data_IF_904447127947
#
_entry.id   IF_904447127947
#
_cell.length_a   1.000
_cell.length_b   1.000
_cell.length_c   1.000
_cell.angle_alpha   90.00
_cell.angle_beta   90.00
_cell.angle_gamma   90.00
#
_symmetry.space_group_name_H-M   'P 1'
#
loop_
_entity.id
_entity.type
_entity.pdbx_description
1 polymer ?
#
# COMPACT_ATOMS: atom_id res chain seq x y z
N UNK A 1 -9.14 -2.10 -8.99
CA UNK A 1 -8.72 -1.18 -11.32
C UNK A 1 -8.87 -0.16 -10.72
N UNK A 2 -7.88 0.68 -11.62
CA UNK A 2 -7.68 2.14 -11.71
C UNK A 2 -9.13 2.63 -12.17
N UNK A 3 -9.63 3.94 -11.34
CA UNK A 3 -10.52 4.00 -11.75
C UNK A 3 -11.21 5.11 -13.21
N UNK A 4 -11.76 5.08 -14.46
CA UNK A 4 -11.70 6.02 -14.98
C UNK A 4 -11.49 7.38 -14.82
N UNK A 5 -10.48 8.31 -16.03
CA UNK A 5 -10.34 9.89 -15.27
C UNK A 5 -9.06 9.71 -14.21
N UNK A 6 -8.86 11.59 -13.99
CA UNK A 6 -7.97 11.87 -12.64
C UNK A 6 -8.94 12.14 -11.76
N UNK A 7 -9.53 10.92 -10.96
CA UNK A 7 -9.75 10.54 -9.85
C UNK A 7 -8.68 10.74 -8.68
N UNK A 8 -8.96 11.83 -7.54
CA UNK A 8 -8.23 11.10 -6.45
C UNK A 8 -8.28 10.03 -6.05
N UNK A 9 -7.11 9.12 -5.83
CA UNK A 9 -6.82 7.88 -5.12
C UNK A 9 -7.90 7.85 -4.19
N UNK A 10 -8.14 8.21 -3.08
CA UNK A 10 -8.91 8.25 -2.35
C UNK A 10 -10.60 8.09 -2.49
N UNK A 11 -11.09 8.66 -3.96
CA UNK A 11 -11.81 8.56 -4.07
C UNK A 11 -12.08 6.94 -5.00
N UNK A 12 -10.76 6.64 -5.51
CA UNK A 12 -10.79 5.21 -5.89
C UNK A 12 -10.85 4.08 -5.03
N UNK A 13 -10.21 4.34 -4.11
CA UNK A 13 -10.59 3.47 -3.16
C UNK A 13 -11.39 3.21 -2.42
N UNK A 14 -12.61 4.51 -1.74
CA UNK A 14 -14.19 4.20 -1.53
C UNK A 14 -15.07 3.43 -2.56
N UNK A 15 -14.79 3.78 -3.61
CA UNK A 15 -15.57 3.08 -4.84
C UNK A 15 -15.35 1.94 -5.38
N UNK A 16 -13.97 1.34 -5.18
CA UNK A 16 -13.59 -0.01 -5.75
C UNK A 16 -14.12 -0.92 -5.22
N UNK A 17 -14.86 -1.32 -3.72
CA UNK A 17 -15.08 -2.30 -2.88
C UNK A 17 -14.16 -2.87 -2.20
N UNK A 18 -12.87 -2.44 -2.43
CA UNK A 18 -11.53 -2.94 -1.41
C UNK A 18 -11.39 -2.78 -0.43
N UNK A 19 -12.05 -1.92 0.06
CA UNK A 19 -12.48 -1.63 1.53
C UNK A 19 -13.29 -2.93 2.41
N UNK A 20 -14.02 -3.41 1.80
CA UNK A 20 -14.92 -4.34 2.28
C UNK A 20 -14.13 -6.14 1.72
N UNK A 21 -13.24 -6.25 1.51
CA UNK A 21 -11.95 -7.18 1.60
C UNK A 21 -10.97 -6.91 2.66
N UNK A 22 -10.85 -6.02 2.85
CA UNK A 22 -9.72 -5.51 4.08
C UNK A 22 -10.78 -5.48 5.08
N UNK A 23 -11.81 -5.62 5.50
CA UNK A 23 -12.33 -5.59 6.48
C UNK A 23 -11.67 -6.74 7.67
N UNK A 24 -11.70 -6.32 8.92
CA UNK A 24 -10.79 -6.67 10.31
C UNK A 24 -9.27 -7.12 9.81
N UNK A 25 -8.49 -6.14 8.89
CA UNK A 25 -7.48 -6.28 8.23
C UNK A 25 -7.35 -4.54 8.82
N UNK A 26 -5.72 -4.25 9.78
CA UNK A 26 -5.29 -3.37 9.73
C UNK A 26 -4.35 -2.48 8.55
N UNK A 27 -5.21 -1.73 7.86
CA UNK A 27 -4.92 -1.45 6.46
C UNK A 27 -4.00 0.24 6.64
N UNK A 28 -2.31 0.17 6.06
CA UNK A 28 -2.26 1.55 5.97
C UNK A 28 -2.25 2.18 4.94
N UNK A 29 -2.59 3.97 4.99
CA UNK A 29 -2.96 4.31 3.85
C UNK A 29 -1.99 5.73 3.66
N UNK A 30 -1.77 5.96 2.57
CA UNK A 30 -0.80 7.42 2.70
C UNK A 30 -1.68 8.71 3.33
N UNK A 31 -0.83 9.47 3.56
CA UNK A 31 -1.59 11.08 3.98
C UNK A 31 -2.51 11.75 3.13
N UNK A 32 -2.67 11.20 1.86
CA UNK A 32 -3.63 11.47 1.02
C UNK A 32 -5.05 10.73 1.03
N UNK A 33 -5.06 9.54 1.90
CA UNK A 33 -6.33 8.67 2.16
C UNK A 33 -6.83 9.76 3.11
N UNK A 34 -7.27 10.38 3.13
CA UNK A 34 -8.12 10.82 4.94
C UNK A 34 -9.71 10.79 4.65
N UNK A 35 -9.93 10.66 5.11
CA UNK A 35 -11.63 10.14 5.33
C UNK A 35 -12.31 8.86 5.22
N UNK A 36 -11.16 7.48 4.78
CA UNK A 36 -11.44 6.97 4.21
C UNK A 36 -11.08 5.06 5.20
N UNK A 37 -11.12 5.64 6.45
CA UNK A 37 -11.18 4.61 7.26
C UNK A 37 -9.37 3.49 7.47
N UNK A 38 -8.64 4.30 6.81
CA UNK A 38 -7.30 3.65 6.68
C UNK A 38 -6.52 4.24 7.65
N UNK A 39 -5.26 3.69 8.14
CA UNK A 39 -4.81 4.12 9.41
C UNK A 39 -3.56 4.90 8.00
N UNK A 40 -3.87 6.65 8.36
CA UNK A 40 -2.85 7.49 7.93
C UNK A 40 -2.10 8.12 9.01
N UNK A 41 -0.72 8.37 8.49
CA UNK A 41 0.33 9.13 9.42
C UNK A 41 -0.49 10.27 9.65
N UNK A 42 -0.29 10.72 11.37
CA UNK A 42 -0.44 11.98 11.81
C UNK A 42 0.26 13.49 10.76
N UNK A 43 -1.29 14.42 10.63
CA UNK A 43 -0.62 15.25 10.21
C UNK A 43 -0.69 16.43 11.40
N UNK A 44 0.60 16.90 11.14
CA UNK A 44 0.95 18.18 11.73
C UNK A 44 0.21 19.28 11.50
N UNK A 45 -0.06 20.11 12.35
CA UNK A 45 -1.13 20.82 12.54
C UNK A 45 -0.58 22.30 12.58
N UNK A 46 -0.47 23.47 11.51
CA UNK A 46 0.31 24.77 11.71
C UNK A 46 0.27 25.35 12.91
N UNK A 47 1.54 25.73 12.88
CA UNK A 47 1.98 26.12 14.56
C UNK A 47 1.89 25.58 15.17
N UNK A 48 2.10 24.31 15.86
CA UNK A 48 1.51 23.60 16.90
C UNK A 48 3.18 21.83 16.26
N UNK A 49 3.84 21.23 17.05
CA UNK A 49 4.42 20.39 17.42
C UNK A 49 3.79 19.36 17.03
N UNK A 50 4.38 17.89 16.06
CA UNK A 50 3.35 17.17 16.47
C UNK A 50 3.51 16.34 17.62
N UNK A 51 3.07 16.00 18.47
CA UNK A 51 3.22 14.98 20.23
C UNK A 51 4.06 13.99 20.04
N UNK A 52 4.89 13.83 20.57
CA UNK A 52 6.10 12.82 20.83
C UNK A 52 5.42 11.47 20.32
N UNK A 53 4.44 10.80 21.06
CA UNK A 53 3.30 9.56 20.73
C UNK A 53 3.35 9.42 19.09
N UNK A 54 2.34 10.36 18.91
CA UNK A 54 1.78 10.59 17.02
C UNK A 54 3.35 10.33 16.41
N UNK A 55 4.62 11.37 16.53
CA UNK A 55 5.74 11.45 15.72
C UNK A 55 6.60 9.79 15.46
N UNK A 56 6.44 9.14 16.79
CA UNK A 56 6.87 7.51 16.98
C UNK A 56 5.65 7.03 16.30
N UNK A 57 4.40 7.05 16.10
CA UNK A 57 3.74 6.55 14.99
C UNK A 57 4.24 6.74 13.95
N UNK A 58 4.59 8.39 13.31
CA UNK A 58 4.57 8.22 11.76
C UNK A 58 5.62 7.65 11.51
N UNK A 59 7.02 7.60 12.37
CA UNK A 59 8.14 7.19 12.04
C UNK A 59 8.46 5.48 11.69
N UNK A 60 7.35 4.67 12.46
CA UNK A 60 6.99 3.76 12.26
C UNK A 60 6.25 3.33 10.73
N UNK A 61 5.29 4.35 10.62
CA UNK A 61 3.96 4.19 9.49
C UNK A 61 5.54 4.75 8.14
N UNK A 62 6.24 5.50 8.50
CA UNK A 62 7.20 5.97 6.98
C UNK A 62 8.25 4.63 7.28
N UNK A 63 8.93 4.07 7.88
CA UNK A 63 9.34 2.09 7.93
C UNK A 63 9.09 1.51 7.06
N UNK A 64 7.54 0.93 7.50
CA UNK A 64 6.98 0.15 6.78
C UNK A 64 6.47 0.35 5.52
N UNK A 65 6.18 1.65 4.72
CA UNK A 65 5.81 2.43 3.71
C UNK A 65 6.96 2.27 2.98
N UNK A 66 8.43 2.61 3.43
CA UNK A 66 9.54 2.98 2.75
C UNK A 66 9.96 0.95 2.12
N UNK A 67 9.38 0.39 2.98
CA UNK A 67 9.78 -1.65 2.69
C UNK A 67 8.65 -1.52 1.44
N UNK A 68 7.60 -1.55 1.39
CA UNK A 68 6.37 -1.18 0.41
C UNK A 68 6.63 -0.57 -1.00
N UNK A 69 7.24 0.76 -1.16
CA UNK A 69 7.25 1.59 -2.47
C UNK A 69 8.89 0.45 -2.75
N UNK A 70 9.71 0.00 -1.66
CA UNK A 70 10.60 -0.51 -2.63
C UNK A 70 10.57 -1.57 -3.30
N UNK A 71 9.40 -2.77 -2.39
CA UNK A 71 8.97 -3.52 -3.39
C UNK A 71 8.12 -3.24 -4.78
N UNK A 72 7.07 -2.48 -4.73
CA UNK A 72 6.39 -2.11 -6.12
C UNK A 72 7.42 -1.37 -6.78
N UNK A 73 8.46 -0.63 -6.58
CA UNK A 73 9.65 0.12 -7.25
C UNK A 73 10.40 -0.88 -8.04
N UNK A 74 10.60 -2.28 -7.09
CA UNK A 74 11.43 -3.26 -7.99
C UNK A 74 10.37 -4.09 -8.65
N UNK A 75 9.11 -4.10 -8.54
CA UNK A 75 7.89 -4.53 -9.37
C UNK A 75 7.81 -3.93 -10.69
N UNK A 76 7.72 -2.44 -10.70
CA UNK A 76 8.02 -1.84 -11.61
C UNK A 76 9.38 -1.71 -12.25
N UNK A 77 10.38 -1.67 -12.05
CA UNK A 77 11.28 -2.29 -12.37
C UNK A 77 11.49 -3.32 -13.19
N UNK A 78 10.53 -4.61 -13.07
CA UNK A 78 10.83 -5.85 -13.51
C UNK A 78 11.91 -6.25 -12.91
N UNK A 79 11.98 -5.87 -11.91
CA UNK A 79 14.15 -6.56 -10.93
C UNK A 79 14.02 -8.11 -10.09
N UNK A 80 12.26 -7.71 -9.45
CA UNK A 80 12.20 -9.33 -8.81
C UNK A 80 11.42 -10.05 -9.99
N UNK A 81 11.06 -9.78 -11.40
CA UNK A 81 11.03 -10.99 -12.24
C UNK A 81 11.99 -11.29 -12.51
N UNK A 82 13.36 -10.38 -12.86
CA UNK A 82 14.86 -10.63 -13.58
C UNK A 82 15.52 -11.39 -12.50
N UNK A 83 15.39 -10.69 -11.27
CA UNK A 83 16.00 -11.30 -10.21
C UNK A 83 15.72 -13.09 -9.78
N UNK A 84 14.19 -13.18 -9.95
CA UNK A 84 13.82 -14.55 -9.97
C UNK A 84 14.15 -15.34 -11.06
N UNK A 85 13.97 -15.04 -12.53
CA UNK A 85 14.69 -15.63 -13.24
C UNK A 85 16.05 -16.22 -13.52
N UNK A 86 17.03 -14.86 -13.03
CA UNK A 86 18.58 -15.08 -13.28
C UNK A 86 18.82 -16.19 -11.22
N UNK A 87 18.33 -16.30 -10.52
CA UNK A 87 18.56 -17.11 -9.21
C UNK A 87 17.18 -18.50 -9.31
N UNK A 88 18.20 -19.22 -9.45
CA UNK A 88 17.08 -20.61 -9.70
C UNK A 88 17.34 -21.20 -7.81
N UNK A 89 15.69 -20.55 -7.74
CA UNK A 89 15.20 -20.42 -6.56
C UNK A 89 13.61 -20.07 -6.30
N UNK A 90 12.97 -19.80 -4.83
CA UNK A 90 11.73 -19.91 -5.01
C UNK A 90 10.97 -18.41 -4.83
N UNK A 91 12.28 -17.22 -5.24
CA UNK A 91 11.55 -16.01 -5.43
C UNK A 91 10.77 -15.92 -6.35
N UNK A 92 10.40 -16.70 -7.73
CA UNK A 92 9.42 -16.77 -8.62
C UNK A 92 8.18 -17.15 -8.06
N UNK A 93 8.20 -18.29 -7.27
CA UNK A 93 7.29 -19.01 -6.20
C UNK A 93 6.55 -17.90 -5.57
N UNK A 94 7.20 -17.23 -4.54
CA UNK A 94 6.92 -16.08 -3.84
C UNK A 94 5.51 -14.99 -4.65
N UNK A 95 6.57 -14.76 -5.57
CA UNK A 95 6.55 -13.63 -6.93
C UNK A 95 5.25 -13.34 -7.02
N UNK A 96 4.75 -14.34 -7.74
CA UNK A 96 3.81 -15.29 -8.86
C UNK A 96 2.48 -15.67 -7.74
N UNK A 97 2.68 -16.20 -6.01
CA UNK A 97 1.72 -15.78 -5.34
C UNK A 97 0.88 -14.61 -4.77
N UNK A 98 1.91 -13.98 -4.75
CA UNK A 98 1.31 -12.07 -4.46
C UNK A 98 0.48 -12.02 -5.49
N UNK A 99 1.04 -12.01 -6.68
CA UNK A 99 0.67 -11.29 -8.07
C UNK A 99 -1.08 -11.69 -8.10
N UNK A 100 -1.21 -13.60 -7.98
CA UNK A 100 -2.52 -14.28 -7.58
C UNK A 100 -2.97 -13.43 -6.95
N UNK A 101 -3.05 -13.77 -4.99
CA UNK A 101 -3.36 -12.92 -4.16
C UNK A 101 -4.26 -11.87 -4.68
N UNK A 102 -3.24 -10.58 -5.23
CA UNK A 102 -3.75 -9.09 -5.86
C UNK A 102 -4.31 -9.51 -6.29
N UNK A 103 -4.59 -10.17 -7.54
CA UNK A 103 -5.66 -10.07 -8.86
C UNK A 103 -6.61 -11.02 -7.89
N UNK A 104 -7.06 -12.29 -7.30
CA UNK A 104 -8.00 -12.89 -6.91
C UNK A 104 -8.95 -12.01 -5.63
N UNK A 105 -7.98 -10.57 -4.88
CA UNK A 105 -8.77 -9.87 -4.22
C UNK A 105 -9.32 -8.98 -5.02
N UNK A 106 -8.57 -8.96 -6.30
CA UNK A 106 -9.93 -7.57 -7.60
C UNK A 106 -10.57 -8.17 -8.22
N UNK A 107 -10.61 -9.40 -8.43
CA UNK A 107 -11.95 -10.41 -8.95
C UNK A 107 -13.00 -10.87 -7.99
N UNK A 108 -12.29 -10.42 -6.50
CA UNK A 108 -13.91 -10.63 -5.47
C UNK A 108 -14.42 -9.18 -5.18
N UNK A 109 -13.83 -8.04 -5.95
CA UNK A 109 -14.35 -6.91 -5.64
C UNK A 109 -15.42 -6.29 -6.66
#
# INVERSE_FOLDING_TARGET
>A
MPGPGNRADAQVWRNSGLAQHCDGVTVLGDGAYINTGLVAPHRKRPGRPLPAGEEEDNAEHRRVRARVEHAVARMKNCKILRDCRQRSGDGLHHAVQAVAHMHNLALAA
#
